data_IF_157535638670
#
_entry.id   IF_157535638670
#
_cell.length_a   1.000
_cell.length_b   1.000
_cell.length_c   1.000
_cell.angle_alpha   90.00
_cell.angle_beta   90.00
_cell.angle_gamma   90.00
#
_symmetry.space_group_name_H-M   'P 1'
#
loop_
_entity.id
_entity.type
_entity.pdbx_description
1 polymer ?
#
# COMPACT_ATOMS: atom_id res chain seq x y z
N UNK A 1 -8.57 20.44 11.89
CA UNK A 1 -8.51 19.72 11.29
C UNK A 1 -7.02 18.99 11.15
N UNK A 2 -6.28 18.40 12.43
CA UNK A 2 -4.69 18.42 12.57
C UNK A 2 -4.31 17.72 11.69
N UNK A 3 -3.44 18.18 10.76
CA UNK A 3 -2.47 17.08 9.98
C UNK A 3 -1.75 16.15 11.10
N UNK A 4 -2.00 14.65 11.15
CA UNK A 4 -1.64 13.79 11.58
C UNK A 4 0.19 13.57 10.77
N UNK A 5 -0.15 13.72 9.66
CA UNK A 5 1.45 13.12 8.57
C UNK A 5 2.01 14.47 8.70
N UNK A 6 3.27 14.72 8.69
CA UNK A 6 3.95 15.66 8.16
C UNK A 6 4.40 15.23 6.76
N UNK A 7 4.05 16.48 5.84
CA UNK A 7 4.54 16.36 4.55
C UNK A 7 6.02 16.15 4.08
N UNK A 8 7.10 17.19 4.93
CA UNK A 8 8.02 17.61 4.54
C UNK A 8 8.64 15.81 4.87
N UNK A 9 8.17 14.66 5.96
CA UNK A 9 8.87 13.50 6.00
C UNK A 9 8.49 12.90 5.00
N UNK A 10 6.46 12.76 4.48
CA UNK A 10 6.37 12.29 3.31
C UNK A 10 7.23 12.64 2.15
N UNK A 11 7.53 13.66 1.88
CA UNK A 11 8.17 13.95 0.88
C UNK A 11 9.77 13.12 0.93
N UNK A 12 10.61 13.59 2.18
CA UNK A 12 11.33 13.23 2.38
C UNK A 12 11.61 11.67 1.74
N UNK A 13 10.51 10.82 2.39
CA UNK A 13 10.41 8.76 2.94
C UNK A 13 10.02 8.50 0.94
N UNK A 14 9.49 9.59 0.35
CA UNK A 14 8.90 9.32 -1.22
C UNK A 14 10.55 9.29 -2.31
N UNK A 15 10.90 10.59 -1.74
CA UNK A 15 12.47 10.58 -2.79
C UNK A 15 13.76 9.98 -2.39
N UNK A 16 13.52 9.02 -1.00
CA UNK A 16 14.90 8.14 -0.63
C UNK A 16 14.14 6.55 -0.83
N UNK A 17 12.96 6.33 -0.97
CA UNK A 17 12.45 4.85 -1.57
C UNK A 17 12.55 5.08 -3.08
N UNK A 18 11.58 6.08 -3.45
CA UNK A 18 11.84 6.07 -4.98
C UNK A 18 12.97 5.75 -5.90
N UNK A 19 14.29 6.33 -4.83
CA UNK A 19 15.76 6.22 -5.26
C UNK A 19 16.29 4.37 -4.58
N UNK A 20 16.11 4.05 -3.94
CA UNK A 20 16.49 2.81 -3.28
C UNK A 20 15.98 1.69 -4.35
N UNK A 21 14.45 2.29 -4.85
CA UNK A 21 13.69 1.04 -5.57
C UNK A 21 13.73 1.37 -6.76
N UNK A 22 14.39 2.14 -7.33
CA UNK A 22 15.29 2.42 -8.79
C UNK A 22 14.09 2.32 -9.57
N UNK A 23 12.96 3.62 -8.69
CA UNK A 23 11.82 4.36 -9.74
C UNK A 23 12.33 5.18 -10.12
N UNK A 24 13.51 6.03 -10.45
CA UNK A 24 13.69 7.30 -10.70
C UNK A 24 13.01 7.60 -12.41
N UNK A 25 12.98 6.80 -13.11
CA UNK A 25 12.11 6.83 -14.39
C UNK A 25 11.00 7.33 -14.18
N UNK A 26 10.49 7.28 -13.15
CA UNK A 26 9.00 7.67 -12.77
C UNK A 26 8.57 9.22 -12.36
N UNK A 27 7.74 9.37 -12.56
CA UNK A 27 6.94 10.96 -11.78
C UNK A 27 6.17 11.06 -10.81
N UNK A 28 6.74 10.52 -9.58
CA UNK A 28 5.72 10.29 -8.48
C UNK A 28 5.43 11.43 -7.82
N UNK A 29 4.14 12.21 -7.68
CA UNK A 29 3.43 12.75 -6.39
C UNK A 29 2.74 12.20 -5.52
N UNK A 30 2.48 13.34 -4.20
CA UNK A 30 1.64 12.69 -3.40
C UNK A 30 0.47 13.37 -3.00
N UNK A 31 -0.50 12.69 -2.47
CA UNK A 31 -1.88 13.31 -2.59
C UNK A 31 -1.93 13.11 -0.73
N UNK A 32 -1.99 14.04 0.34
CA UNK A 32 -2.74 13.66 1.48
C UNK A 32 -4.47 13.51 1.26
N UNK A 33 -4.78 12.22 1.67
CA UNK A 33 -6.19 12.29 2.00
C UNK A 33 -6.81 12.76 3.02
N UNK A 34 -7.55 13.75 3.26
CA UNK A 34 -8.32 14.72 4.32
C UNK A 34 -9.90 13.73 4.56
N UNK A 35 -10.33 13.36 4.00
CA UNK A 35 -11.49 12.74 3.92
C UNK A 35 -11.88 11.41 4.45
N UNK A 36 -12.99 11.17 4.78
CA UNK A 36 -13.02 9.53 5.34
C UNK A 36 -12.66 8.23 4.17
N UNK A 37 -12.02 7.77 4.38
CA UNK A 37 -11.43 6.76 3.58
C UNK A 37 -10.99 5.46 4.06
N UNK A 38 -11.19 4.39 3.26
CA UNK A 38 -11.41 2.68 3.94
C UNK A 38 -9.97 2.46 4.19
N UNK A 39 -8.74 2.57 2.83
CA UNK A 39 -7.38 2.73 3.18
C UNK A 39 -6.49 3.10 3.81
N UNK A 40 -5.51 2.39 4.05
CA UNK A 40 -4.46 3.62 4.36
C UNK A 40 -3.74 4.10 3.36
N UNK A 41 -3.04 3.78 2.52
CA UNK A 41 -2.23 3.96 1.30
C UNK A 41 -3.07 3.57 -0.06
N UNK A 42 -2.94 4.17 -1.18
CA UNK A 42 -3.02 3.75 -2.46
C UNK A 42 -2.19 4.58 -3.45
N UNK A 43 -1.51 3.48 -4.51
CA UNK A 43 -1.06 3.78 -5.97
C UNK A 43 -1.87 4.06 -7.12
N UNK A 44 -2.03 5.57 -7.53
CA UNK A 44 -2.76 5.59 -8.92
C UNK A 44 -1.73 5.74 -9.99
N UNK A 45 -1.24 4.72 -11.26
CA UNK A 45 -0.68 4.88 -11.90
C UNK A 45 -1.33 4.82 -13.27
N UNK A 46 -0.11 5.51 -13.97
CA UNK A 46 -0.26 5.73 -15.65
C UNK A 46 0.84 5.09 -16.24
N UNK A 47 1.04 4.10 -17.28
CA UNK A 47 2.06 3.51 -17.58
C UNK A 47 2.81 4.06 -18.47
N UNK A 48 1.36 4.83 -19.53
CA UNK A 48 1.79 4.95 -20.32
C UNK A 48 2.74 6.38 -20.98
N UNK A 49 2.85 7.25 -19.63
CA UNK A 49 3.90 8.47 -18.92
C UNK A 49 4.50 8.04 -18.15
N UNK A 50 4.35 6.59 -17.11
CA UNK A 50 5.19 6.55 -16.11
C UNK A 50 4.97 7.74 -14.83
N UNK A 51 3.45 8.52 -14.72
CA UNK A 51 3.26 9.27 -13.84
C UNK A 51 2.54 8.53 -12.67
N UNK A 52 2.93 8.43 -11.83
CA UNK A 52 1.81 8.28 -10.49
C UNK A 52 1.69 8.99 -9.18
N UNK A 53 0.70 9.05 -8.66
CA UNK A 53 0.21 9.80 -7.92
C UNK A 53 0.09 8.21 -6.23
N UNK A 54 0.71 8.89 -5.32
CA UNK A 54 0.79 8.01 -4.08
C UNK A 54 -0.26 8.53 -3.17
N UNK A 55 -1.33 7.99 -2.49
CA UNK A 55 -2.23 8.31 -1.66
C UNK A 55 -1.87 8.13 -0.52
N UNK A 56 -1.89 8.77 0.54
CA UNK A 56 -2.20 8.61 1.95
C UNK A 56 -3.00 9.13 2.64
N UNK A 57 -3.37 7.98 3.44
CA UNK A 57 -4.74 8.42 4.79
C UNK A 57 -4.64 9.25 5.97
N UNK A 58 -4.63 10.66 6.01
CA UNK A 58 -4.97 11.27 7.02
C UNK A 58 -5.78 11.44 7.72
N UNK A 59 -6.92 11.20 7.63
CA UNK A 59 -8.34 11.08 7.97
C UNK A 59 -8.32 10.54 9.50
N UNK A 60 -8.58 8.84 9.36
CA UNK A 60 -8.56 7.78 9.57
C UNK A 60 -7.21 6.74 9.66
N UNK A 61 -5.60 7.28 9.85
CA UNK A 61 -5.01 6.33 9.23
C UNK A 61 -4.49 4.74 10.31
N UNK A 62 -4.92 3.36 9.59
CA UNK A 62 -4.96 2.64 10.11
C UNK A 62 -3.94 1.87 10.90
N UNK A 63 -2.39 2.34 10.30
CA UNK A 63 -1.18 2.30 10.33
C UNK A 63 -0.67 3.19 10.88
N UNK A 64 0.51 3.42 11.52
CA UNK A 64 1.31 4.24 12.47
C UNK A 64 2.74 4.97 11.94
N UNK A 65 2.96 3.89 10.77
CA UNK A 65 4.41 4.09 10.39
C UNK A 65 4.26 4.89 8.89
N UNK A 66 4.03 6.24 8.94
CA UNK A 66 3.83 6.79 7.18
C UNK A 66 4.97 5.95 6.78
N UNK A 67 6.58 5.84 6.81
CA UNK A 67 7.75 5.69 5.76
C UNK A 67 7.87 3.66 5.15
N UNK A 68 7.02 3.39 6.47
CA UNK A 68 6.40 1.61 6.33
C UNK A 68 5.35 1.76 5.09
N UNK A 69 3.96 2.56 5.10
CA UNK A 69 3.20 3.14 3.91
C UNK A 69 3.51 3.01 2.71
N UNK A 70 4.96 4.24 2.67
CA UNK A 70 5.05 4.77 1.64
C UNK A 70 5.84 3.80 0.90
N UNK A 71 6.83 2.54 1.55
CA UNK A 71 7.45 1.39 0.82
C UNK A 71 6.81 0.46 0.04
N UNK A 72 5.34 0.15 1.15
CA UNK A 72 4.57 -0.68 0.17
C UNK A 72 3.77 -0.50 -0.53
N UNK A 73 3.57 1.06 -0.72
CA UNK A 73 2.82 1.71 -2.14
C UNK A 73 4.11 1.84 -3.25
N UNK A 74 5.17 1.83 -2.97
CA UNK A 74 6.13 2.57 -3.69
C UNK A 74 6.61 0.86 -4.71
N UNK A 75 6.58 -0.26 -3.67
CA UNK A 75 6.40 -1.67 -4.24
C UNK A 75 5.27 -2.14 -4.97
N UNK A 76 4.28 -2.02 -4.75
CA UNK A 76 3.02 -1.86 -5.42
C UNK A 76 3.06 -1.41 -7.03
N UNK A 77 3.77 -0.42 -6.97
CA UNK A 77 4.46 0.73 -8.14
C UNK A 77 5.75 -0.10 -9.06
N UNK A 78 6.35 -0.70 -8.24
CA UNK A 78 8.01 -1.08 -8.56
C UNK A 78 7.43 -3.03 -9.10
N UNK A 79 6.24 -3.38 -8.93
CA UNK A 79 5.50 -4.88 -9.43
C UNK A 79 4.49 -4.55 -10.94
N UNK A 80 4.39 -3.58 -10.62
CA UNK A 80 2.65 -3.25 -11.15
C UNK A 80 3.00 -3.98 -12.78
N UNK A 81 4.35 -3.97 -13.49
CA UNK A 81 4.24 -4.94 -14.80
C UNK A 81 4.21 -6.34 -14.99
N UNK A 82 4.30 -6.81 -13.38
CA UNK A 82 3.61 -8.24 -13.17
C UNK A 82 2.15 -8.56 -12.27
N UNK A 83 1.79 -7.68 -11.78
CA UNK A 83 0.63 -7.47 -11.52
C UNK A 83 -0.32 -7.84 -12.57
N UNK A 84 -0.19 -7.06 -13.55
CA UNK A 84 -0.98 -6.46 -14.66
C UNK A 84 -1.03 -7.67 -15.62
N UNK A 85 0.12 -8.00 -15.86
CA UNK A 85 0.47 -9.19 -16.57
C UNK A 85 -0.01 -11.05 -15.85
N UNK A 86 -0.01 -10.82 -14.26
CA UNK A 86 -0.83 -12.08 -14.08
C UNK A 86 -2.68 -11.88 -13.83
N UNK A 87 -2.83 -10.17 -13.78
CA UNK A 87 -4.26 -10.23 -14.00
C UNK A 87 -5.08 -10.38 -15.50
N UNK A 88 -4.23 -10.19 -16.66
CA UNK A 88 -4.82 -10.22 -17.96
C UNK A 88 -4.70 -11.85 -18.03
N UNK A 89 -3.89 -12.90 -17.64
CA UNK A 89 -3.95 -14.01 -18.13
C UNK A 89 -5.06 -15.04 -17.14
N UNK A 90 -5.03 -14.26 -15.59
CA UNK A 90 -6.88 -15.18 -15.12
C UNK A 90 -7.46 -13.78 -15.80
N UNK A 91 -8.00 -13.26 -16.37
CA UNK A 91 -9.27 -12.59 -17.21
C UNK A 91 -9.16 -13.45 -18.64
N UNK A 92 -7.81 -13.88 -19.33
CA UNK A 92 -7.99 -14.23 -20.56
C UNK A 92 -8.50 -16.06 -20.10
N UNK A 93 -7.84 -16.64 -19.00
CA UNK A 93 -8.21 -17.74 -18.94
C UNK A 93 -9.75 -18.56 -18.37
N UNK A 94 -10.40 -17.21 -17.38
CA UNK A 94 -11.74 -17.43 -16.50
C UNK A 94 -12.66 -16.64 -16.87
N UNK A 95 -12.33 -15.77 -18.13
CA UNK A 95 -13.32 -14.84 -18.58
C UNK A 95 -13.36 -13.50 -17.55
N UNK A 96 -14.12 -12.50 -17.82
CA UNK A 96 -14.71 -11.74 -17.12
C UNK A 96 -15.86 -12.03 -16.28
N UNK A 97 -16.41 -13.02 -15.95
CA UNK A 97 -17.34 -12.80 -14.84
C UNK A 97 -17.20 -13.51 -13.71
N UNK A 98 -16.89 -12.37 -12.90
CA UNK A 98 -15.55 -12.06 -11.53
C UNK A 98 -16.89 -12.91 -10.57
N UNK A 99 -17.86 -13.01 -10.74
CA UNK A 99 -18.80 -14.20 -10.21
C UNK A 99 -18.98 -15.60 -10.34
N UNK A 100 -17.44 -15.89 -11.35
CA UNK A 100 -17.29 -17.68 -11.26
C UNK A 100 -16.51 -17.62 -10.47
N UNK A 101 -16.50 -18.87 -9.39
CA UNK A 101 -16.20 -19.62 -8.13
C UNK A 101 -14.67 -19.62 -8.68
N UNK A 102 -14.36 -20.09 -9.92
CA UNK A 102 -12.99 -20.00 -10.52
C UNK A 102 -12.00 -18.75 -10.36
N UNK A 103 -12.77 -17.99 -11.35
CA UNK A 103 -12.42 -16.46 -11.38
C UNK A 103 -11.97 -16.01 -10.02
N UNK A 104 -13.00 -16.41 -9.15
CA UNK A 104 -12.94 -15.67 -7.57
C UNK A 104 -11.83 -16.39 -6.97
N UNK A 105 -11.49 -17.62 -6.81
CA UNK A 105 -10.25 -18.06 -6.36
C UNK A 105 -9.32 -17.90 -7.21
N UNK A 106 -8.75 -17.43 -8.23
CA UNK A 106 -7.79 -17.32 -8.80
C UNK A 106 -7.14 -15.87 -8.27
N UNK A 107 -8.43 -14.99 -8.64
CA UNK A 107 -8.02 -13.66 -8.59
C UNK A 107 -7.38 -13.38 -6.85
N UNK A 108 -8.69 -14.10 -5.99
CA UNK A 108 -8.01 -13.63 -4.71
C UNK A 108 -6.93 -14.42 -4.32
N UNK A 109 -6.39 -15.77 -4.73
CA UNK A 109 -5.32 -16.18 -4.40
C UNK A 109 -4.12 -15.03 -4.83
N UNK A 110 -4.00 -15.08 -6.01
CA UNK A 110 -2.93 -13.61 -6.83
C UNK A 110 -2.94 -12.59 -5.73
N UNK A 111 -4.19 -12.01 -5.49
CA UNK A 111 -4.12 -10.76 -4.42
C UNK A 111 -3.38 -10.84 -3.17
N UNK A 112 -3.79 -12.05 -2.54
CA UNK A 112 -3.28 -12.47 -1.45
C UNK A 112 -2.08 -12.68 -0.85
N UNK A 113 -1.71 -13.17 -2.44
CA UNK A 113 -0.28 -13.05 -2.19
C UNK A 113 0.68 -12.15 -2.94
N UNK A 114 0.15 -11.33 -3.58
CA UNK A 114 0.71 -10.01 -4.24
C UNK A 114 0.70 -9.01 -2.65
N UNK A 115 -0.32 -9.03 -2.04
CA UNK A 115 -0.37 -8.04 -0.74
C UNK A 115 0.89 -8.66 0.44
N UNK A 116 1.09 -10.22 0.86
CA UNK A 116 1.36 -9.94 1.54
C UNK A 116 2.89 -10.25 1.37
N UNK A 117 3.25 -10.43 -0.20
CA UNK A 117 4.67 -10.33 -0.65
C UNK A 117 5.44 -8.88 -0.50
N UNK A 118 4.02 -8.01 -1.06
CA UNK A 118 4.41 -6.37 -0.40
C UNK A 118 4.67 -6.34 0.80
N UNK A 119 3.63 -6.18 2.06
CA UNK A 119 3.92 -6.29 3.20
C UNK A 119 5.46 -6.55 4.04
N UNK A 120 5.98 -7.98 3.22
CA UNK A 120 6.89 -8.61 3.69
C UNK A 120 8.24 -7.83 3.38
N UNK A 121 8.18 -7.49 2.24
CA UNK A 121 9.28 -6.83 0.99
C UNK A 121 8.96 -5.47 1.80
N UNK A 122 8.05 -4.67 2.30
CA UNK A 122 7.87 -3.45 2.99
C UNK A 122 8.07 -3.57 4.77
N UNK A 123 7.98 -4.82 5.38
CA UNK A 123 9.04 -4.81 6.61
C UNK A 123 10.13 -4.98 6.44
N UNK A 124 10.71 -5.97 5.67
CA UNK A 124 12.31 -5.81 5.48
C UNK A 124 12.82 -4.88 4.67
N UNK A 125 12.59 -3.86 3.97
CA UNK A 125 13.24 -2.54 3.41
C UNK A 125 12.92 -1.63 4.64
N UNK A 126 12.50 -1.55 5.14
CA UNK A 126 11.87 -0.85 6.79
C UNK A 126 13.00 -1.04 7.48
N UNK A 127 13.00 -2.45 7.84
CA UNK A 127 14.08 -2.60 9.02
C UNK A 127 15.77 -2.47 8.66
N UNK A 128 16.08 -2.54 7.32
CA UNK A 128 16.90 -2.59 6.20
C UNK A 128 17.68 -0.95 6.28
N UNK A 129 16.52 -0.02 6.00
CA UNK A 129 16.74 1.08 5.49
C UNK A 129 16.00 2.37 6.12
N UNK A 130 14.74 1.74 7.08
CA UNK A 130 13.91 3.09 7.70
C UNK A 130 14.85 3.62 8.73
N UNK A 131 13.77 5.31 9.02
CA UNK A 131 14.60 5.80 9.98
C UNK A 131 13.49 5.17 11.43
N UNK A 132 12.49 4.84 11.32
CA UNK A 132 11.62 4.22 11.88
C UNK A 132 10.99 2.85 11.62
N UNK A 133 11.98 1.78 12.79
CA UNK A 133 12.41 0.25 11.78
C UNK A 133 11.14 -0.19 12.96
N UNK A 134 10.42 0.54 13.85
CA UNK A 134 9.14 -0.25 14.79
C UNK A 134 7.49 -0.30 13.17
N UNK A 135 7.55 -1.98 13.48
CA UNK A 135 6.32 -2.05 12.71
C UNK A 135 5.03 -2.18 13.67
N UNK A 136 4.03 -1.02 12.90
CA UNK A 136 2.92 -0.78 13.07
C UNK A 136 2.01 -2.04 12.99
N UNK A 137 1.35 -2.64 14.13
CA UNK A 137 0.67 -3.68 14.37
C UNK A 137 -1.04 -3.43 13.69
N UNK A 138 -1.25 -1.62 13.78
CA UNK A 138 -2.88 -1.54 13.22
C UNK A 138 -3.94 -2.37 13.87
N UNK A 139 -4.79 -2.70 12.62
CA UNK A 139 -5.72 -3.62 12.84
C UNK A 139 -5.52 -3.95 14.09
N UNK A 140 -4.56 -5.24 14.24
CA UNK A 140 -4.67 -6.54 15.25
C UNK A 140 -4.23 -5.58 16.84
N UNK A 141 -3.22 -4.77 16.44
CA UNK A 141 -3.69 -3.75 17.92
C UNK A 141 -5.09 -3.36 18.67
N UNK A 142 -5.84 -2.62 17.74
CA UNK A 142 -7.05 -2.34 17.75
C UNK A 142 -7.94 -3.78 18.29
N UNK A 143 -7.66 -4.84 17.43
CA UNK A 143 -8.63 -6.39 18.00
C UNK A 143 -7.94 -6.83 19.45
N UNK A 144 -7.15 -6.40 19.57
CA UNK A 144 -6.75 -6.66 21.27
C UNK A 144 -7.08 -5.54 21.90
N UNK A 145 -7.28 -4.16 21.78
CA UNK A 145 -8.01 -3.52 22.65
C UNK A 145 -9.72 -3.15 22.90
N UNK A 146 -9.90 -4.33 21.69
CA UNK A 146 -11.21 -4.43 22.02
C UNK A 146 -11.77 -5.43 22.87
N UNK A 147 -10.60 -6.68 22.67
CA UNK A 147 -11.00 -7.80 23.73
C UNK A 147 -10.41 -7.31 24.99
N UNK A 148 -9.33 -6.92 25.26
CA UNK A 148 -8.82 -6.31 26.79
C UNK A 148 -9.86 -4.91 27.50
N UNK A 149 -10.47 -4.42 26.81
CA UNK A 149 -11.10 -3.10 27.27
C UNK A 149 -12.69 -3.69 27.28
N UNK A 150 -13.82 -4.10 26.14
CA UNK A 150 -14.96 -4.26 26.10
C UNK A 150 -14.77 -3.04 25.02
N UNK A 151 -16.44 -2.79 24.46
CA UNK A 151 -16.58 -1.51 23.57
C UNK A 151 -16.96 -0.60 24.77
N UNK A 152 -15.68 -0.03 25.43
CA UNK A 152 -16.04 1.06 26.14
C UNK A 152 -16.75 1.89 25.20
N UNK A 153 -17.81 2.67 25.58
CA UNK A 153 -18.70 3.55 25.17
C UNK A 153 -17.57 5.29 25.13
#
# INVERSE_FOLDING_TARGET
MDIKFDEIALETYLRKWQDILRLRDWNIRYRIVATEWRKTGDIKIDMADKEAILMINNYNPKHTNLEAVVIHELLHLKLWGMDQMIEQLIYSVFGQEENDPKFDFAYNQFMNTLESTVEDLSKSFLLLGGENKDISFGRVEQLVREELHGNEE
#
